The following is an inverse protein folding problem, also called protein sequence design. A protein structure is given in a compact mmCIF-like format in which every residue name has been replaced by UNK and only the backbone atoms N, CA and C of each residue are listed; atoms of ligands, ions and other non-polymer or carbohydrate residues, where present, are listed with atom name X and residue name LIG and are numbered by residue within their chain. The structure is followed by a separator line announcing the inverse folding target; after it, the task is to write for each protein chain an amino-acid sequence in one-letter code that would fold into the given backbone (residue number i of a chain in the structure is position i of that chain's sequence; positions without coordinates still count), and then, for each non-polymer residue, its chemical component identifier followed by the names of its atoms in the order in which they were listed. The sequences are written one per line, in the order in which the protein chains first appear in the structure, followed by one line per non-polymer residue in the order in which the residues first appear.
data_IF_847350172577
#
_entry.id   IF_847350172577
#
_cell.length_a   1.000
_cell.length_b   1.000
_cell.length_c   1.000
_cell.angle_alpha   90.00
_cell.angle_beta   90.00
_cell.angle_gamma   90.00
#
_symmetry.space_group_name_H-M   'P 1'
#
loop_
_entity.id
_entity.type
_entity.pdbx_description
1 polymer ?
#
# COMPACT_ATOMS: atom_id res chain seq x y z
N UNK A 1 15.35 1.74 3.71
CA UNK A 1 14.88 2.50 5.11
C UNK A 1 13.99 2.85 5.01
N UNK A 2 12.62 1.97 5.30
CA UNK A 2 11.03 2.11 5.85
C UNK A 2 10.99 3.24 6.90
N UNK A 3 10.44 4.54 6.73
CA UNK A 3 9.97 4.96 7.67
C UNK A 3 8.74 5.33 7.87
N UNK A 4 8.00 5.05 9.46
CA UNK A 4 6.78 4.59 9.81
C UNK A 4 6.35 6.48 9.93
N UNK A 5 5.25 6.68 9.00
CA UNK A 5 4.77 7.81 9.39
C UNK A 5 3.26 7.77 9.57
N UNK A 6 2.51 8.07 10.56
CA UNK A 6 1.25 7.79 10.73
C UNK A 6 0.38 9.44 10.24
N UNK A 7 -0.42 9.24 9.33
CA UNK A 7 -1.71 9.65 8.82
C UNK A 7 -2.72 10.05 9.16
N UNK A 8 -3.58 10.55 9.17
CA UNK A 8 -4.93 10.88 9.20
C UNK A 8 -6.21 11.31 8.72
N UNK A 9 -6.78 9.99 7.96
CA UNK A 9 -7.47 9.78 7.01
C UNK A 9 -9.16 10.82 7.45
N UNK A 10 -9.21 12.14 6.72
CA UNK A 10 -10.08 12.63 6.71
C UNK A 10 -11.18 12.55 5.68
N UNK A 11 -11.96 11.73 5.69
CA UNK A 11 -13.57 10.86 5.37
C UNK A 11 -14.11 12.61 4.98
N UNK A 12 -14.43 12.79 3.83
CA UNK A 12 -15.20 13.64 3.95
C UNK A 12 -16.84 13.10 4.52
N UNK A 13 -16.67 13.56 5.90
CA UNK A 13 -17.88 13.42 6.79
C UNK A 13 -18.19 14.40 6.16
N UNK A 14 -19.95 14.72 5.87
CA UNK A 14 -20.37 16.14 6.22
C UNK A 14 -20.16 16.49 7.42
N UNK A 15 -19.82 17.74 7.56
CA UNK A 15 -19.68 18.23 9.13
C UNK A 15 -21.33 18.67 9.42
N UNK A 16 -21.75 17.17 10.24
CA UNK A 16 -23.00 18.12 10.64
C UNK A 16 -22.23 18.18 12.18
N UNK A 17 -22.42 20.14 12.76
CA UNK A 17 -21.80 20.70 13.60
C UNK A 17 -22.14 19.49 14.89
N UNK A 18 -21.15 18.79 15.23
CA UNK A 18 -21.70 17.70 16.64
C UNK A 18 -22.28 18.73 17.83
N UNK A 19 -22.46 20.06 17.68
CA UNK A 19 -23.65 21.20 18.44
C UNK A 19 -24.96 20.95 18.21
N UNK A 20 -25.12 20.35 16.76
CA UNK A 20 -26.71 20.24 16.15
C UNK A 20 -27.46 18.89 16.84
N UNK A 21 -25.98 17.91 16.64
CA UNK A 21 -26.57 16.56 17.36
C UNK A 21 -26.78 16.99 18.71
N UNK A 22 -26.11 17.61 19.93
CA UNK A 22 -25.94 17.31 21.05
C UNK A 22 -26.94 18.02 21.05
N UNK A 23 -27.50 19.17 21.02
CA UNK A 23 -28.94 20.08 20.66
C UNK A 23 -29.72 19.38 20.56
N UNK A 24 -29.86 18.35 19.55
CA UNK A 24 -31.03 17.66 18.79
C UNK A 24 -31.21 16.65 19.86
N UNK A 25 -30.38 15.89 20.17
CA UNK A 25 -30.44 15.30 21.49
C UNK A 25 -30.54 15.70 23.12
N UNK A 26 -30.00 16.89 23.11
CA UNK A 26 -30.85 17.33 24.90
C UNK A 26 -31.85 17.38 24.41
N UNK A 27 -32.68 18.46 23.28
CA UNK A 27 -33.89 18.87 22.90
C UNK A 27 -34.81 17.14 23.27
N UNK A 28 -34.57 16.06 22.22
CA UNK A 28 -34.95 15.00 22.22
C UNK A 28 -35.11 13.95 24.08
N UNK A 29 -34.47 14.17 24.77
CA UNK A 29 -34.46 13.86 25.94
C UNK A 29 -35.49 14.51 26.78
N UNK A 30 -35.38 15.89 26.74
CA UNK A 30 -36.29 16.82 27.55
C UNK A 30 -37.54 16.49 27.01
N UNK A 31 -37.84 16.58 26.01
CA UNK A 31 -39.50 15.94 25.28
C UNK A 31 -39.69 14.72 25.61
N UNK A 32 -38.82 13.67 25.47
CA UNK A 32 -39.47 12.23 26.06
C UNK A 32 -39.66 12.84 27.84
N UNK A 33 -38.84 13.59 28.43
CA UNK A 33 -39.14 13.34 29.88
C UNK A 33 -40.53 13.99 30.49
N UNK A 34 -41.21 14.76 29.66
CA UNK A 34 -42.65 15.07 29.74
C UNK A 34 -43.98 13.78 29.29
N UNK A 35 -42.84 13.13 28.80
CA UNK A 35 -43.65 11.51 28.73
C UNK A 35 -43.85 10.37 29.16
N UNK A 36 -44.63 10.34 30.20
CA UNK A 36 -44.92 8.57 30.94
C UNK A 36 -42.80 8.62 32.20
N UNK A 37 -42.67 8.65 33.14
CA UNK A 37 -41.50 8.58 34.09
C UNK A 37 -40.51 7.02 32.95
N UNK A 38 -40.89 5.96 32.91
CA UNK A 38 -40.94 4.77 32.68
C UNK A 38 -39.81 4.65 31.78
N UNK A 39 -39.86 5.38 30.44
CA UNK A 39 -39.50 5.50 28.84
C UNK A 39 -38.54 6.11 28.99
N UNK A 40 -38.02 7.19 30.23
CA UNK A 40 -36.88 8.27 30.62
C UNK A 40 -35.50 7.63 30.98
N UNK A 41 -35.04 6.29 31.47
CA UNK A 41 -34.08 5.76 31.66
C UNK A 41 -33.60 4.52 30.61
N UNK A 42 -34.80 4.21 30.07
CA UNK A 42 -33.92 3.08 29.08
C UNK A 42 -33.21 3.45 27.65
N UNK A 43 -33.66 4.63 27.10
CA UNK A 43 -33.20 5.04 25.92
C UNK A 43 -32.16 5.98 25.67
N UNK A 44 -31.34 6.72 26.76
CA UNK A 44 -30.60 7.19 26.92
C UNK A 44 -29.09 6.96 27.05
N UNK A 45 -29.17 5.86 27.49
CA UNK A 45 -28.09 5.22 27.95
C UNK A 45 -27.34 4.13 26.31
N UNK A 46 -28.55 3.35 25.55
CA UNK A 46 -27.94 3.22 24.67
C UNK A 46 -27.05 4.04 23.53
N UNK A 47 -28.08 5.17 23.59
CA UNK A 47 -27.58 5.53 21.93
C UNK A 47 -26.06 6.70 22.80
N UNK A 48 -26.05 7.05 24.34
CA UNK A 48 -24.64 7.68 24.55
C UNK A 48 -23.60 6.94 24.46
N UNK A 49 -23.90 5.18 24.46
CA UNK A 49 -23.30 4.45 23.95
C UNK A 49 -22.68 4.50 22.89
N UNK A 50 -23.73 4.80 21.69
CA UNK A 50 -23.89 4.67 20.09
C UNK A 50 -22.82 5.85 20.21
N UNK A 51 -23.40 7.12 20.06
CA UNK A 51 -22.38 8.38 20.20
C UNK A 51 -20.81 7.99 20.90
N UNK A 52 -20.38 7.75 22.03
CA UNK A 52 -19.45 7.11 22.47
C UNK A 52 -18.57 6.50 21.63
N UNK A 53 -18.67 5.36 21.03
CA UNK A 53 -18.40 4.48 19.66
C UNK A 53 -18.05 5.01 18.46
N UNK A 54 -18.63 5.79 18.41
CA UNK A 54 -19.07 6.69 16.90
C UNK A 54 -17.45 7.52 17.37
N UNK A 55 -17.92 8.26 18.60
CA UNK A 55 -16.44 9.08 19.16
C UNK A 55 -15.25 8.71 18.94
N UNK A 56 -15.32 7.61 19.83
CA UNK A 56 -14.08 6.31 19.71
C UNK A 56 -13.39 5.60 18.15
N UNK A 57 -14.68 5.57 17.37
CA UNK A 57 -14.04 5.20 15.75
C UNK A 57 -13.65 6.29 15.27
N UNK A 58 -13.55 7.86 15.79
CA UNK A 58 -13.17 8.54 14.81
C UNK A 58 -11.16 8.96 15.51
N UNK A 59 -11.07 8.72 16.99
CA UNK A 59 -10.32 9.06 17.50
C UNK A 59 -8.77 8.61 16.85
N UNK A 60 -8.66 7.52 16.70
CA UNK A 60 -7.18 6.45 16.68
C UNK A 60 -7.16 6.04 15.35
N UNK A 61 -6.98 6.40 14.49
CA UNK A 61 -7.20 5.90 13.06
C UNK A 61 -5.15 6.35 12.67
N UNK A 62 -4.71 5.41 13.63
CA UNK A 62 -3.08 6.42 12.79
C UNK A 62 -2.98 5.03 11.48
N UNK A 63 -2.83 6.23 10.70
CA UNK A 63 -2.98 4.80 9.07
C UNK A 63 -0.95 5.60 8.75
N UNK A 64 -0.68 4.40 8.06
CA UNK A 64 0.59 3.42 8.21
C UNK A 64 0.90 3.97 6.74
N UNK A 65 1.96 4.53 5.99
CA UNK A 65 2.65 4.85 5.01
C UNK A 65 3.50 4.36 5.03
N UNK A 66 3.97 3.49 3.95
CA UNK A 66 5.26 3.32 3.35
C UNK A 66 5.75 3.18 2.26
N UNK A 67 6.78 3.96 1.69
CA UNK A 67 7.68 4.72 0.32
C UNK A 67 8.07 3.71 0.32
N UNK A 68 7.56 3.06 -0.94
CA UNK A 68 9.29 2.29 -1.61
C UNK A 68 9.42 2.51 -2.52
N UNK A 69 10.94 2.14 -3.33
CA UNK A 69 11.47 2.28 -4.84
C UNK A 69 9.98 1.86 -6.04
N UNK A 70 9.43 1.03 -5.45
CA UNK A 70 8.18 0.43 -6.45
C UNK A 70 7.02 1.17 -6.45
N UNK A 71 6.41 1.94 -5.09
CA UNK A 71 5.42 2.68 -4.81
C UNK A 71 5.10 2.94 -4.08
N UNK A 72 3.83 2.95 -3.35
CA UNK A 72 3.42 3.54 -1.41
C UNK A 72 2.35 2.78 -1.04
N UNK A 73 2.89 1.95 -0.44
CA UNK A 73 1.48 1.05 0.18
C UNK A 73 1.51 1.86 1.68
N UNK A 74 -0.18 2.18 1.34
CA UNK A 74 -0.92 2.94 2.35
C UNK A 74 -2.03 1.57 3.09
N UNK A 75 -1.63 1.48 4.35
CA UNK A 75 -2.39 0.65 5.44
C UNK A 75 -3.04 1.73 6.72
N UNK A 76 -4.62 1.24 6.57
CA UNK A 76 -5.22 2.34 7.32
C UNK A 76 -6.57 1.06 8.56
N UNK A 77 -7.05 1.17 9.01
CA UNK A 77 -7.66 -0.39 9.87
C UNK A 77 -8.63 -0.46 9.13
N UNK A 78 -9.54 -0.24 7.98
CA UNK A 78 -10.36 0.00 7.12
C UNK A 78 -10.69 -0.43 5.68
N UNK A 79 -9.16 0.18 5.56
CA UNK A 79 -8.34 0.00 4.04
C UNK A 79 -6.80 -0.01 3.76
N UNK A 80 -6.54 -1.38 3.04
CA UNK A 80 -5.06 -1.40 3.23
C UNK A 80 -4.74 -1.44 1.25
N UNK A 81 -4.18 -0.59 0.74
CA UNK A 81 -3.95 -0.93 -0.61
C UNK A 81 -2.66 -0.40 -1.09
N UNK A 82 -1.98 -1.36 -1.93
CA UNK A 82 -0.92 -0.72 -2.70
C UNK A 82 -0.80 0.27 -4.05
N UNK A 83 -0.04 1.09 -4.23
CA UNK A 83 -0.22 2.38 -5.47
C UNK A 83 0.88 2.09 -5.98
N UNK A 84 1.24 1.69 -7.33
CA UNK A 84 2.42 2.29 -8.10
C UNK A 84 3.17 3.25 -8.35
N UNK A 85 3.85 3.63 -8.94
CA UNK A 85 4.13 5.04 -9.17
C UNK A 85 3.39 5.87 -10.14
N UNK A 86 3.59 4.11 -11.30
CA UNK A 86 3.26 4.30 -12.92
C UNK A 86 1.45 4.85 -12.54
N UNK A 87 0.64 4.90 -11.54
CA UNK A 87 -0.78 5.14 -11.61
C UNK A 87 -1.08 6.26 -11.05
N UNK A 88 0.27 6.94 -10.57
CA UNK A 88 0.55 8.60 -9.70
C UNK A 88 0.55 9.34 -11.17
N UNK A 89 -0.38 9.82 -11.10
CA UNK A 89 -0.12 10.88 -12.61
C UNK A 89 0.08 12.21 -11.80
N UNK A 90 -0.06 12.87 -10.35
CA UNK A 90 0.39 14.34 -10.50
C UNK A 90 0.43 13.71 -8.22
N UNK A 91 1.49 14.67 -7.68
CA UNK A 91 1.30 14.86 -6.44
C UNK A 91 1.26 15.95 -5.83
N UNK A 92 -0.06 16.19 -4.85
CA UNK A 92 -0.17 17.42 -4.84
C UNK A 92 -0.25 17.73 -3.44
N UNK A 93 0.52 19.26 -3.53
CA UNK A 93 0.38 19.47 -1.25
C UNK A 93 -1.07 20.37 -1.09
N UNK A 94 -1.24 20.32 -0.21
CA UNK A 94 -2.49 21.27 0.11
C UNK A 94 -2.42 21.36 1.80
N UNK A 95 -2.78 22.76 2.50
CA UNK A 95 -2.88 22.65 4.15
C UNK A 95 -3.38 21.34 4.82
N UNK A 96 -4.07 20.65 4.06
CA UNK A 96 -4.00 19.56 5.03
C UNK A 96 -3.54 18.39 4.92
N UNK A 97 -2.62 18.16 3.93
CA UNK A 97 -1.86 16.95 3.61
C UNK A 97 -1.30 17.17 2.21
N UNK A 98 -1.02 15.57 1.86
CA UNK A 98 -0.60 15.34 0.28
C UNK A 98 -1.35 14.19 -0.22
N UNK A 99 -1.90 14.76 -1.17
CA UNK A 99 -2.61 14.44 -2.21
C UNK A 99 -2.24 13.47 -3.31
N UNK A 100 -2.50 12.07 -3.78
CA UNK A 100 -1.86 11.67 -4.80
C UNK A 100 -3.27 11.60 -5.85
N UNK A 101 -2.85 11.98 -7.25
CA UNK A 101 -4.05 12.07 -8.22
C UNK A 101 -3.35 10.73 -9.05
N UNK A 102 -4.30 9.92 -9.03
CA UNK A 102 -4.33 8.13 -9.31
C UNK A 102 -5.38 8.37 -10.78
N UNK A 103 -4.37 8.38 -12.18
CA UNK A 103 -5.64 8.34 -13.04
C UNK A 103 -6.36 9.30 -13.01
N UNK A 104 -7.47 8.80 -13.84
CA UNK A 104 -8.99 9.73 -14.15
C UNK A 104 -10.14 9.05 -12.93
N UNK A 105 -9.59 8.70 -11.70
CA UNK A 105 -10.16 8.24 -11.12
C UNK A 105 -10.33 8.71 -9.82
N UNK A 106 -11.52 9.06 -8.79
CA UNK A 106 -11.62 9.53 -7.96
C UNK A 106 -9.89 9.70 -7.21
N UNK A 107 -9.56 11.21 -6.91
CA UNK A 107 -7.88 11.61 -6.19
C UNK A 107 -8.17 10.61 -5.08
N UNK A 108 -6.84 9.90 -5.50
CA UNK A 108 -6.78 9.16 -3.82
C UNK A 108 -5.76 9.93 -2.49
N UNK A 109 -6.43 10.89 -2.15
CA UNK A 109 -6.23 12.61 -1.62
C UNK A 109 -6.04 11.31 -0.06
N UNK A 110 -4.88 11.60 0.80
CA UNK A 110 -4.42 11.24 2.10
C UNK A 110 -4.63 12.44 2.90
N UNK A 111 -4.77 13.42 3.54
CA UNK A 111 -4.80 13.79 4.58
C UNK A 111 -3.89 13.90 5.85
N UNK A 112 -2.55 14.21 5.92
CA UNK A 112 -1.80 13.92 6.93
C UNK A 112 -2.08 15.13 7.34
N UNK A 113 -2.92 15.24 8.11
CA UNK A 113 -3.73 16.24 8.76
C UNK A 113 -2.77 16.18 10.04
N UNK A 114 -2.18 17.16 11.04
CA UNK A 114 -1.26 16.95 11.76
C UNK A 114 -2.37 16.58 13.40
N UNK A 115 -2.36 15.66 13.54
CA UNK A 115 -3.08 15.55 15.00
C UNK A 115 -3.06 16.70 15.97
N UNK A 116 -3.76 17.47 16.62
CA UNK A 116 -4.31 18.64 16.76
C UNK A 116 -3.00 18.88 18.40
N UNK A 117 -2.20 17.92 18.11
CA UNK A 117 -1.29 18.13 19.69
C UNK A 117 -0.02 18.27 18.97
N UNK A 118 0.35 18.15 17.83
CA UNK A 118 1.73 18.80 17.28
C UNK A 118 2.17 18.82 16.26
N UNK A 119 1.70 20.30 15.73
CA UNK A 119 1.47 21.02 14.94
C UNK A 119 2.92 21.08 13.89
N UNK A 120 4.00 21.28 15.16
CA UNK A 120 5.17 21.75 14.91
C UNK A 120 5.92 20.43 13.88
N UNK A 121 6.07 19.29 14.49
CA UNK A 121 6.21 18.42 14.33
C UNK A 121 5.76 17.73 12.56
N UNK A 122 4.24 18.00 12.52
CA UNK A 122 3.74 17.18 11.93
C UNK A 122 3.64 17.79 10.23
N UNK A 123 4.34 19.28 10.70
CA UNK A 123 4.73 19.93 9.10
C UNK A 123 6.14 19.22 8.64
N UNK A 124 7.04 19.02 9.64
CA UNK A 124 8.11 18.32 9.38
C UNK A 124 7.95 17.08 8.72
N UNK A 125 7.43 16.34 9.51
CA UNK A 125 7.30 15.10 9.25
C UNK A 125 6.69 14.89 7.74
N UNK A 126 5.77 15.82 7.57
CA UNK A 126 5.01 15.99 5.93
C UNK A 126 6.25 16.16 4.90
N UNK A 127 7.07 17.59 5.16
CA UNK A 127 8.09 17.44 4.70
C UNK A 127 9.32 16.97 4.15
N UNK A 128 9.56 16.17 4.97
CA UNK A 128 10.10 14.77 5.17
C UNK A 128 9.50 13.24 4.17
N UNK A 129 8.36 13.41 4.28
CA UNK A 129 7.45 12.59 3.42
C UNK A 129 7.67 13.07 1.95
N UNK A 130 7.05 13.91 1.67
CA UNK A 130 7.09 14.79 0.66
C UNK A 130 8.10 14.68 -0.50
N UNK A 131 9.54 15.01 0.01
CA UNK A 131 10.66 14.84 0.16
C UNK A 131 11.29 13.17 -0.73
N UNK A 132 10.50 12.33 0.35
CA UNK A 132 10.92 11.00 0.16
C UNK A 132 10.30 10.57 -0.63
N UNK A 133 9.03 10.78 -1.37
CA UNK A 133 8.00 10.35 -2.39
C UNK A 133 8.90 10.96 -3.53
N UNK A 134 9.31 12.17 -3.56
CA UNK A 134 9.36 12.76 -4.97
C UNK A 134 11.03 12.16 -5.86
N UNK A 135 12.00 11.94 -4.86
CA UNK A 135 12.82 11.24 -4.69
C UNK A 135 12.85 9.46 -5.32
N UNK A 136 11.67 9.00 -4.69
CA UNK A 136 11.54 7.74 -5.23
C UNK A 136 11.02 7.64 -6.82
N UNK A 137 9.73 8.56 -6.50
CA UNK A 137 8.77 8.90 -7.63
C UNK A 137 10.13 9.36 -9.33
N UNK A 138 11.01 10.08 -8.60
CA UNK A 138 12.13 10.77 -9.58
C UNK A 138 13.08 9.31 -10.06
N UNK A 139 13.47 8.32 -9.36
CA UNK A 139 13.93 7.70 -9.48
C UNK A 139 13.72 6.20 -10.07
N UNK A 140 11.83 5.92 -9.84
CA UNK A 140 11.52 4.97 -11.06
C UNK A 140 11.38 5.52 -12.36
N UNK A 141 10.89 6.80 -12.36
CA UNK A 141 10.56 7.49 -14.06
C UNK A 141 12.31 7.33 -14.66
N UNK A 142 13.59 7.51 -14.40
CA UNK A 142 14.61 7.43 -15.00
C UNK A 142 14.83 6.10 -15.48
N UNK A 143 13.94 4.95 -14.57
CA UNK A 143 14.60 3.56 -14.55
C UNK A 143 13.63 2.84 -15.74
N UNK A 144 12.67 3.72 -16.55
CA UNK A 144 11.74 2.75 -17.28
C UNK A 144 12.22 2.23 -18.62
N UNK A 145 13.08 1.53 -18.87
CA UNK A 145 13.71 1.70 -20.05
C UNK A 145 13.82 -0.13 -20.54
N UNK A 146 13.41 -0.98 -19.30
CA UNK A 146 13.81 -2.61 -19.62
C UNK A 146 12.59 -3.43 -19.60
N UNK A 147 11.77 -2.91 -20.81
CA UNK A 147 10.51 -3.49 -20.94
C UNK A 147 10.01 -4.62 -21.20
N UNK A 148 11.22 -5.21 -22.42
CA UNK A 148 11.15 -6.89 -23.16
C UNK A 148 11.50 -7.66 -22.15
N UNK A 149 12.67 -7.60 -21.78
CA UNK A 149 13.19 -8.79 -20.61
C UNK A 149 11.93 -9.38 -19.92
N UNK A 150 11.28 -8.03 -19.00
CA UNK A 150 10.71 -8.08 -17.76
C UNK A 150 9.23 -9.28 -18.37
N UNK A 151 8.89 -9.04 -19.39
CA UNK A 151 7.32 -9.57 -20.30
C UNK A 151 7.68 -11.33 -20.04
N UNK A 152 9.15 -11.78 -20.61
CA UNK A 152 9.04 -13.10 -20.40
C UNK A 152 9.27 -13.96 -19.04
N UNK A 153 9.78 -13.01 -17.72
CA UNK A 153 9.69 -13.56 -16.39
C UNK A 153 8.46 -13.57 -16.07
N UNK A 154 7.84 -12.41 -16.27
CA UNK A 154 6.49 -12.05 -15.79
C UNK A 154 5.10 -13.35 -15.87
N UNK A 155 4.50 -13.56 -14.68
CA UNK A 155 3.67 -14.52 -14.69
C UNK A 155 2.38 -14.47 -15.95
N UNK A 156 2.18 -14.07 -16.64
CA UNK A 156 1.37 -13.38 -17.68
C UNK A 156 -0.12 -14.34 -17.70
N UNK A 157 -0.78 -14.44 -16.26
CA UNK A 157 -1.47 -15.53 -15.98
C UNK A 157 -1.34 -17.11 -16.12
N UNK A 158 -0.37 -17.46 -16.58
CA UNK A 158 0.01 -18.75 -16.42
C UNK A 158 -0.14 -19.56 -15.42
N UNK A 159 -0.35 -20.53 -14.97
CA UNK A 159 -0.48 -21.63 -13.68
C UNK A 159 0.64 -21.00 -12.63
N UNK A 160 1.48 -21.48 -11.38
CA UNK A 160 2.27 -20.92 -10.57
C UNK A 160 3.17 -21.98 -11.08
N UNK A 161 2.90 -23.02 -11.26
CA UNK A 161 3.58 -24.58 -11.12
C UNK A 161 4.13 -24.96 -12.86
N UNK A 162 3.18 -23.95 -14.02
CA UNK A 162 3.77 -23.92 -14.96
C UNK A 162 4.92 -22.69 -15.38
N UNK A 163 4.69 -21.78 -14.94
CA UNK A 163 5.13 -20.60 -14.74
C UNK A 163 6.80 -20.75 -13.89
N UNK A 164 6.70 -21.66 -13.05
CA UNK A 164 8.00 -21.67 -12.28
C UNK A 164 8.66 -22.51 -13.33
N UNK A 165 8.07 -23.72 -13.92
CA UNK A 165 8.70 -24.66 -14.49
C UNK A 165 9.28 -24.57 -15.71
N UNK A 166 8.81 -23.14 -16.18
CA UNK A 166 9.51 -22.51 -17.13
C UNK A 166 10.52 -21.72 -17.32
N UNK A 167 10.50 -20.91 -16.03
CA UNK A 167 11.66 -19.87 -15.42
C UNK A 167 12.83 -21.04 -15.25
N UNK A 168 12.69 -21.87 -14.76
CA UNK A 168 13.35 -23.43 -14.44
C UNK A 168 14.10 -24.05 -15.72
N UNK A 169 13.14 -23.95 -16.96
CA UNK A 169 13.67 -24.89 -18.16
C UNK A 169 15.11 -23.74 -18.80
N UNK A 170 14.75 -22.26 -18.88
CA UNK A 170 15.48 -21.25 -19.62
C UNK A 170 16.93 -21.28 -19.13
N UNK A 171 17.18 -22.40 -18.06
CA UNK A 171 18.63 -22.77 -17.50
C UNK A 171 19.44 -23.42 -18.23
N UNK A 172 18.93 -23.95 -19.39
CA UNK A 172 19.75 -25.29 -19.70
C UNK A 172 19.07 -25.68 -21.50
N UNK A 173 18.68 -24.68 -22.55
CA UNK A 173 18.68 -25.30 -23.63
C UNK A 173 19.49 -24.42 -25.17
N UNK A 174 20.40 -24.92 -25.43
CA UNK A 174 21.10 -24.55 -26.68
C UNK A 174 20.42 -23.73 -27.91
N UNK A 175 19.02 -23.45 -27.59
CA UNK A 175 18.18 -22.99 -28.73
C UNK A 175 17.04 -22.22 -28.27
N UNK A 176 17.27 -21.99 -26.97
CA UNK A 176 16.60 -20.80 -26.24
C UNK A 176 17.13 -20.32 -25.48
N UNK A 177 16.58 -18.89 -26.13
CA UNK A 177 17.28 -17.98 -25.20
C UNK A 177 17.73 -17.02 -23.82
N UNK A 178 18.78 -18.29 -23.36
CA UNK A 178 18.84 -18.21 -21.75
C UNK A 178 18.79 -16.96 -21.12
N UNK A 179 17.77 -16.62 -20.10
CA UNK A 179 17.95 -15.80 -19.48
C UNK A 179 19.51 -15.47 -18.48
N UNK A 180 19.87 -14.52 -19.23
CA UNK A 180 21.30 -14.13 -18.20
C UNK A 180 21.32 -14.02 -16.96
N UNK A 181 22.03 -14.10 -16.01
CA UNK A 181 21.61 -14.02 -14.68
C UNK A 181 22.06 -12.50 -14.19
N UNK A 182 22.78 -11.31 -15.28
CA UNK A 182 22.43 -9.89 -15.27
C UNK A 182 21.07 -9.45 -15.51
N UNK A 183 20.16 -10.49 -16.68
CA UNK A 183 18.81 -9.73 -16.85
C UNK A 183 18.03 -10.07 -16.08
N UNK A 184 18.09 -10.97 -14.86
CA UNK A 184 17.34 -11.67 -13.91
C UNK A 184 17.93 -10.78 -12.68
N UNK A 185 18.79 -10.25 -12.83
CA UNK A 185 19.45 -9.33 -11.45
C UNK A 185 18.56 -7.79 -11.63
N UNK A 186 18.28 -7.22 -12.94
CA UNK A 186 17.84 -6.23 -13.45
C UNK A 186 16.38 -5.93 -13.18
N UNK A 187 15.93 -7.37 -13.34
CA UNK A 187 14.61 -7.49 -13.11
C UNK A 187 14.18 -7.30 -11.75
N UNK A 188 14.89 -8.03 -11.06
CA UNK A 188 14.73 -8.22 -9.21
C UNK A 188 14.67 -7.07 -8.72
N UNK A 189 15.69 -6.00 -9.29
CA UNK A 189 16.56 -4.83 -8.55
C UNK A 189 15.78 -3.79 -9.37
N UNK A 190 14.85 -4.28 -10.48
CA UNK A 190 14.16 -2.85 -11.48
C UNK A 190 12.95 -2.61 -10.53
N UNK A 191 12.47 -1.40 -9.71
CA UNK A 191 10.89 -1.24 -8.90
C UNK A 191 9.69 -1.02 -10.17
N UNK A 192 10.31 -0.87 -11.29
CA UNK A 192 9.45 -0.89 -12.51
C UNK A 192 8.72 -2.11 -13.12
N UNK A 193 9.41 -3.09 -12.96
CA UNK A 193 9.26 -4.68 -13.40
C UNK A 193 7.72 -4.74 -12.37
N UNK A 194 6.79 -5.49 -13.34
CA UNK A 194 5.86 -6.66 -13.00
C UNK A 194 6.64 -7.34 -11.44
N UNK A 195 5.41 -6.75 -10.84
CA UNK A 195 5.94 -8.01 -9.23
C UNK A 195 5.93 -9.61 -9.17
N UNK A 196 5.40 -10.23 -10.30
CA UNK A 196 5.42 -11.11 -10.37
C UNK A 196 6.92 -12.16 -11.03
N UNK A 197 7.25 -10.54 -12.25
CA UNK A 197 8.27 -10.70 -12.92
C UNK A 197 9.93 -10.91 -11.31
N UNK A 198 9.36 -9.90 -11.24
CA UNK A 198 10.60 -9.51 -9.80
C UNK A 198 10.50 -10.83 -9.15
N UNK A 199 9.30 -11.30 -8.36
CA UNK A 199 9.43 -12.52 -7.58
C UNK A 199 10.23 -13.56 -8.18
N UNK A 200 9.50 -13.62 -9.73
CA UNK A 200 10.30 -14.88 -10.63
C UNK A 200 11.95 -14.49 -10.28
N UNK A 201 11.92 -13.41 -10.84
CA UNK A 201 13.40 -13.43 -10.83
C UNK A 201 14.25 -14.04 -9.78
N UNK A 202 13.73 -12.93 -8.26
CA UNK A 202 14.38 -13.73 -6.94
C UNK A 202 14.28 -14.89 -7.04
N UNK A 203 13.35 -15.33 -7.09
CA UNK A 203 13.65 -17.16 -6.66
C UNK A 203 14.51 -17.76 -7.68
N UNK A 204 14.67 -17.41 -8.94
CA UNK A 204 15.70 -18.31 -9.72
C UNK A 204 17.22 -17.65 -9.02
N UNK A 205 17.23 -16.52 -8.98
CA UNK A 205 18.49 -15.82 -8.54
C UNK A 205 18.98 -16.53 -7.36
N UNK A 206 17.79 -16.66 -6.24
CA UNK A 206 18.25 -17.47 -4.78
C UNK A 206 18.76 -19.00 -4.65
N UNK A 207 18.84 -19.77 -5.49
CA UNK A 207 19.09 -21.12 -5.65
C UNK A 207 20.72 -21.21 -6.12
N UNK A 208 21.43 -20.33 -6.46
CA UNK A 208 22.83 -20.14 -6.74
C UNK A 208 23.54 -18.52 -6.16
N UNK A 209 22.27 -18.16 -5.48
CA UNK A 209 22.90 -16.99 -5.05
C UNK A 209 23.84 -17.09 -3.70
N UNK A 210 24.95 -16.34 -3.84
CA UNK A 210 26.44 -16.12 -2.64
C UNK A 210 25.39 -14.93 -1.87
N UNK A 211 26.46 -15.62 -0.76
CA UNK A 211 26.42 -14.70 0.71
C UNK A 211 26.23 -12.80 0.34
N UNK A 212 27.03 -12.91 -0.71
CA UNK A 212 26.78 -11.02 -1.19
C UNK A 212 25.69 -11.11 -1.69
N UNK A 213 25.21 -11.48 -2.76
CA UNK A 213 24.34 -11.49 -3.69
C UNK A 213 22.82 -11.67 -2.82
N UNK A 214 22.56 -12.42 -1.93
CA UNK A 214 22.06 -12.53 -0.49
C UNK A 214 21.61 -11.33 -0.41
N UNK A 215 22.66 -10.56 0.03
CA UNK A 215 22.80 -9.50 0.80
C UNK A 215 22.28 -8.08 0.07
N UNK A 216 22.04 -8.42 -1.29
CA UNK A 216 21.47 -7.24 -2.26
C UNK A 216 20.28 -7.94 -2.21
N UNK A 217 19.59 -8.95 -2.76
CA UNK A 217 18.24 -9.15 -2.22
C UNK A 217 17.42 -8.54 -0.68
N UNK A 218 18.39 -8.92 -0.21
CA UNK A 218 17.66 -7.97 1.49
C UNK A 218 17.56 -6.29 1.12
N UNK A 219 18.38 -6.03 0.37
CA UNK A 219 18.49 -4.22 0.70
C UNK A 219 17.78 -4.06 -0.66
N UNK A 220 16.95 -4.71 -1.76
CA UNK A 220 15.80 -4.90 -2.58
C UNK A 220 14.55 -5.00 -1.67
N UNK A 221 14.31 -6.13 -0.96
CA UNK A 221 13.50 -6.35 -0.02
C UNK A 221 13.14 -5.34 1.13
N UNK A 222 14.29 -4.29 1.65
CA UNK A 222 13.99 -3.23 2.47
C UNK A 222 13.28 -2.04 1.96
N UNK A 223 13.62 -1.87 0.43
CA UNK A 223 13.39 -0.68 -0.55
C UNK A 223 11.54 -1.47 -0.93
N UNK A 224 11.27 -2.44 -1.01
CA UNK A 224 10.22 -2.62 -1.36
C UNK A 224 8.55 -2.46 -1.14
N UNK A 225 8.09 -1.19 -1.26
CA UNK A 225 6.93 -1.03 -0.58
C UNK A 225 5.91 -2.01 -0.79
N UNK A 226 5.63 -2.66 -2.08
CA UNK A 226 4.70 -3.79 -1.90
C UNK A 226 4.50 -4.89 -0.78
N UNK A 227 3.73 -5.32 0.07
CA UNK A 227 4.44 -6.55 1.23
C UNK A 227 4.60 -8.02 0.45
N UNK A 228 3.47 -7.87 -0.25
CA UNK A 228 3.96 -9.70 -0.59
C UNK A 228 5.19 -9.89 -1.51
N UNK A 229 5.50 -9.15 -2.42
CA UNK A 229 6.89 -8.79 -2.86
C UNK A 229 8.06 -8.95 -1.95
N UNK A 230 7.75 -7.97 -1.06
CA UNK A 230 8.86 -7.88 0.21
C UNK A 230 8.83 -9.37 0.65
N UNK A 231 8.03 -9.91 1.41
CA UNK A 231 8.25 -11.33 1.81
C UNK A 231 8.91 -12.17 0.67
N UNK A 232 8.84 -12.17 -0.30
CA UNK A 232 9.79 -13.45 -1.32
C UNK A 232 11.21 -13.06 -1.56
N UNK A 233 11.21 -11.38 -1.85
CA UNK A 233 12.54 -11.33 -1.82
C UNK A 233 13.34 -11.21 -0.21
N UNK A 234 12.51 -11.12 0.83
CA UNK A 234 13.25 -11.54 2.29
C UNK A 234 13.68 -13.13 1.96
N UNK A 235 12.77 -14.02 1.51
CA UNK A 235 13.22 -15.69 1.48
C UNK A 235 14.02 -15.97 0.88
N UNK A 236 13.97 -15.19 -0.32
CA UNK A 236 15.09 -15.23 -1.22
C UNK A 236 16.31 -14.83 -0.64
N UNK A 237 16.38 -13.56 -0.10
CA UNK A 237 17.61 -13.51 0.83
C UNK A 237 18.26 -14.21 1.82
N UNK A 238 17.08 -14.79 2.75
CA UNK A 238 17.14 -16.09 3.70
C UNK A 238 17.97 -17.20 2.97
N UNK A 239 17.66 -17.79 1.55
CA UNK A 239 18.10 -18.93 0.95
C UNK A 239 16.93 -19.92 1.17
N UNK A 240 16.13 -19.63 1.78
CA UNK A 240 14.56 -19.99 2.07
C UNK A 240 13.77 -20.68 0.41
N UNK A 241 12.79 -21.18 0.59
CA UNK A 241 12.54 -21.89 -0.44
C UNK A 241 10.82 -20.81 -0.42
N UNK A 242 11.23 -19.42 -1.62
CA UNK A 242 10.22 -18.40 -1.52
C UNK A 242 9.08 -18.75 -2.41
N UNK A 243 9.15 -19.93 -3.41
CA UNK A 243 8.40 -20.49 -4.26
C UNK A 243 6.72 -20.52 -3.63
N UNK A 244 6.75 -20.90 -2.38
CA UNK A 244 5.49 -21.18 -1.93
C UNK A 244 4.95 -19.59 -1.46
N UNK A 245 5.39 -18.68 -1.49
CA UNK A 245 4.81 -17.59 -1.42
C UNK A 245 4.51 -16.59 -2.27
N UNK A 246 4.53 -17.15 -3.70
CA UNK A 246 4.28 -16.84 -4.80
C UNK A 246 2.51 -16.77 -5.10
N UNK A 247 2.22 -17.43 -4.76
CA UNK A 247 0.58 -17.66 -4.88
C UNK A 247 -0.22 -16.18 -4.10
N UNK A 248 0.81 -15.54 -3.43
CA UNK A 248 0.05 -14.51 -3.33
C UNK A 248 0.48 -13.37 -3.49
N UNK A 249 1.59 -13.30 -4.36
CA UNK A 249 2.04 -12.15 -5.19
C UNK A 249 0.95 -12.33 -6.81
N UNK A 250 -0.06 -11.87 -6.68
CA UNK A 250 -0.83 -11.93 -7.67
C UNK A 250 -0.82 -10.70 -8.73
N UNK A 251 -0.91 -10.23 -9.92
CA UNK A 251 -0.95 -9.27 -10.47
C UNK A 251 -2.14 -8.58 -10.45
N UNK A 252 -2.17 -7.77 -9.19
CA UNK A 252 -3.13 -6.72 -8.66
C UNK A 252 -4.15 -5.92 -9.76
N UNK A 253 -2.96 -5.48 -11.09
CA UNK A 253 -3.77 -5.18 -12.66
C UNK A 253 -5.47 -5.81 -13.23
N UNK A 254 -5.34 -7.39 -12.65
CA UNK A 254 -6.59 -7.96 -12.56
C UNK A 254 -8.16 -7.30 -12.47
N UNK A 255 -7.87 -7.78 -10.95
CA UNK A 255 -8.57 -7.31 -9.72
C UNK A 255 -9.24 -5.85 -9.99
N UNK A 256 -8.48 -5.05 -10.39
CA UNK A 256 -8.88 -3.29 -11.02
C UNK A 256 -10.13 -3.14 -11.78
N UNK A 257 -10.27 -3.94 -12.69
CA UNK A 257 -11.05 -3.78 -13.81
C UNK A 257 -12.18 -4.78 -13.73
N UNK A 258 -12.51 -5.98 -12.64
CA UNK A 258 -13.63 -6.61 -12.17
C UNK A 258 -14.49 -5.60 -11.28
N UNK A 259 -14.09 -4.90 -10.15
CA UNK A 259 -14.38 -4.25 -9.52
C UNK A 259 -15.25 -2.83 -10.21
N UNK A 260 -15.11 -2.16 -11.22
CA UNK A 260 -15.53 -1.40 -12.12
C UNK A 260 -16.96 -1.65 -13.09
N UNK A 261 -17.58 -2.79 -12.75
CA UNK A 261 -19.02 -3.55 -13.16
C UNK A 261 -19.52 -3.57 -12.10
N UNK A 262 -19.99 -2.96 -11.37
CA UNK A 262 -20.80 -3.19 -10.01
C UNK A 262 -21.11 -2.11 -9.22
#
# INVERSE_FOLDING_TARGET
MAVHFAAYRTRRYFEVPWGVVVVAFVFAAFVLLAIEPVLVVVLPVPLALLLLAVRLRGVNRRVKVDVGADGLHYASPFEKRFVKWSEIDAIEHDARGIVFRVGRRRPVGFSLVPGELDTLHGVEAQADLLKRVRVAATAFRSRAAAAETTKRVARGGRPREEWLASLQREEGGFRVASLRQDDLWSIALDPSAAPTARAGAAVVLARAATSEERARLRGAAEACAEPRLRVVLERAAAGADASDVLDDVEDEAISTQGAALR
#
